data_IF_265330447521
#
_entry.id   IF_265330447521
#
_cell.length_a   1.000
_cell.length_b   1.000
_cell.length_c   1.000
_cell.angle_alpha   90.00
_cell.angle_beta   90.00
_cell.angle_gamma   90.00
#
_symmetry.space_group_name_H-M   'P 1'
#
loop_
_entity.id
_entity.type
_entity.pdbx_description
1 polymer ?
#
# COMPACT_ATOMS: atom_id res chain seq x y z
N UNK A 1 -0.71 -0.04 -27.05
CA UNK A 1 -0.62 0.64 -25.19
C UNK A 1 -0.28 -1.16 -24.52
N UNK A 2 0.63 -0.90 -23.46
CA UNK A 2 1.62 -1.78 -23.01
C UNK A 2 0.93 -2.09 -22.05
N UNK A 3 0.69 -3.69 -21.81
CA UNK A 3 -0.08 -4.23 -20.52
C UNK A 3 1.21 -4.51 -19.11
N UNK A 4 0.45 -3.30 -18.69
CA UNK A 4 1.27 -3.21 -16.99
C UNK A 4 1.41 -4.96 -16.38
N UNK A 5 2.39 -4.37 -15.80
CA UNK A 5 2.63 -5.83 -14.51
C UNK A 5 1.97 -5.20 -12.98
N UNK A 6 0.90 -5.75 -12.91
CA UNK A 6 0.87 -5.67 -11.50
C UNK A 6 1.04 -6.26 -10.57
N UNK A 7 1.84 -5.53 -9.26
CA UNK A 7 2.34 -6.10 -8.22
C UNK A 7 1.43 -6.15 -6.59
N UNK A 8 0.62 -7.10 -6.43
CA UNK A 8 -0.08 -7.07 -5.24
C UNK A 8 0.85 -6.75 -4.39
N UNK A 9 1.03 -6.05 -3.22
CA UNK A 9 1.31 -5.98 -2.02
C UNK A 9 0.49 -6.16 -0.64
N UNK A 10 1.14 -6.87 0.47
CA UNK A 10 0.27 -7.17 1.59
C UNK A 10 1.25 -8.05 2.55
N UNK A 11 0.04 -8.38 3.26
CA UNK A 11 0.96 -9.22 4.79
C UNK A 11 1.70 -8.37 5.52
N UNK A 12 2.47 -9.27 6.18
CA UNK A 12 3.38 -8.09 7.04
C UNK A 12 4.73 -7.54 6.69
N UNK A 13 5.00 -7.50 5.18
CA UNK A 13 5.66 -6.77 4.27
C UNK A 13 6.11 -5.89 4.92
N UNK A 14 5.35 -4.74 5.11
CA UNK A 14 5.29 -3.39 5.69
C UNK A 14 6.17 -2.75 6.85
N UNK A 15 6.01 -3.98 7.69
CA UNK A 15 6.60 -4.11 9.01
C UNK A 15 8.46 -4.65 9.15
N UNK A 16 8.68 -5.14 7.83
CA UNK A 16 10.04 -5.61 6.94
C UNK A 16 10.82 -4.67 6.72
N UNK A 17 11.80 -3.77 6.90
CA UNK A 17 12.52 -3.23 6.52
C UNK A 17 13.84 -3.92 5.23
N UNK A 18 13.91 -4.77 5.83
CA UNK A 18 14.97 -6.20 4.94
C UNK A 18 14.27 -6.44 3.80
N UNK A 19 12.48 -7.15 4.08
CA UNK A 19 11.72 -7.36 3.08
C UNK A 19 11.65 -6.37 1.79
N UNK A 20 11.42 -5.41 2.40
CA UNK A 20 11.30 -3.70 1.63
C UNK A 20 12.81 -3.73 0.52
N UNK A 21 13.89 -3.80 1.28
CA UNK A 21 14.90 -3.19 0.63
C UNK A 21 15.43 -4.63 -0.47
N UNK A 22 14.60 -5.60 -0.15
CA UNK A 22 14.90 -6.67 -1.26
C UNK A 22 13.68 -6.38 -2.22
N UNK A 23 13.02 -6.01 -2.06
CA UNK A 23 11.72 -5.91 -3.25
C UNK A 23 12.11 -4.90 -3.53
N UNK A 24 12.38 -3.92 -3.30
CA UNK A 24 12.65 -2.54 -3.75
C UNK A 24 13.99 -2.45 -4.99
N UNK A 25 15.00 -3.85 -4.93
CA UNK A 25 16.06 -4.11 -5.29
C UNK A 25 15.74 -4.57 -6.43
N UNK A 26 14.88 -5.47 -6.39
CA UNK A 26 14.32 -6.30 -7.50
C UNK A 26 13.40 -5.36 -8.54
N UNK A 27 12.75 -4.61 -8.14
CA UNK A 27 11.99 -3.91 -8.55
C UNK A 27 12.98 -2.87 -9.57
N UNK A 28 14.07 -2.43 -9.19
CA UNK A 28 14.59 -1.44 -9.92
C UNK A 28 15.48 -2.29 -10.84
N UNK A 29 15.96 -3.80 -10.84
CA UNK A 29 16.65 -4.81 -11.57
C UNK A 29 15.58 -4.61 -13.11
N UNK A 30 14.64 -5.14 -12.29
CA UNK A 30 13.17 -5.37 -13.26
C UNK A 30 12.77 -4.03 -14.31
N UNK A 31 13.21 -3.17 -14.07
CA UNK A 31 12.74 -1.86 -14.61
C UNK A 31 13.99 -1.13 -15.61
N UNK A 32 15.15 -1.91 -14.99
CA UNK A 32 16.18 -1.52 -15.65
C UNK A 32 16.64 -2.90 -16.95
N UNK A 33 15.98 -3.79 -16.58
CA UNK A 33 15.80 -4.99 -18.13
C UNK A 33 14.39 -5.10 -18.68
N UNK A 34 13.49 -4.23 -18.16
CA UNK A 34 12.52 -4.14 -19.22
C UNK A 34 11.82 -3.18 -19.29
N UNK A 35 11.14 -2.94 -20.21
CA UNK A 35 10.33 -2.01 -20.81
C UNK A 35 8.68 -1.93 -20.26
N UNK A 36 8.19 -2.93 -19.99
CA UNK A 36 6.87 -3.41 -19.62
C UNK A 36 6.69 -2.21 -17.99
N UNK A 37 5.70 -1.54 -17.84
CA UNK A 37 4.74 -0.68 -17.01
C UNK A 37 4.90 -1.48 -15.90
N UNK A 38 5.32 -1.12 -14.94
CA UNK A 38 5.05 -1.40 -12.91
C UNK A 38 3.91 -0.59 -12.55
N UNK A 39 3.05 -1.18 -12.26
CA UNK A 39 1.51 -1.01 -10.97
C UNK A 39 2.02 -1.56 -9.90
N UNK A 40 1.83 -0.92 -8.53
CA UNK A 40 1.95 -1.58 -7.41
C UNK A 40 0.91 -1.41 -6.54
N UNK A 41 -0.33 -2.18 -6.10
CA UNK A 41 -1.42 -2.15 -5.21
C UNK A 41 -0.64 -3.00 -4.14
N UNK A 42 -1.74 -2.21 -3.00
CA UNK A 42 -1.09 -2.59 -1.63
C UNK A 42 -2.57 -2.64 -0.68
N UNK A 43 -2.09 -3.33 -0.19
CA UNK A 43 -3.18 -3.53 1.11
C UNK A 43 -2.06 -2.60 2.64
N UNK A 44 -2.62 -2.80 3.74
CA UNK A 44 -2.09 -2.41 4.64
C UNK A 44 -2.94 -3.25 6.28
N UNK A 45 -3.09 -4.14 6.07
CA UNK A 45 -3.80 -5.22 7.06
C UNK A 45 -2.93 -4.88 8.82
N UNK A 46 -1.81 -5.22 9.08
CA UNK A 46 -1.00 -4.84 9.71
C UNK A 46 -0.72 -3.32 10.14
N UNK A 47 -0.83 -2.20 9.62
CA UNK A 47 -0.44 -1.07 9.97
C UNK A 47 -2.19 -0.81 10.87
N UNK A 48 -3.30 -0.92 9.78
CA UNK A 48 -4.12 -0.42 10.27
C UNK A 48 -4.60 -1.46 11.71
N UNK A 49 -4.47 -2.86 12.06
CA UNK A 49 -4.35 -3.57 13.00
C UNK A 49 -3.52 -2.49 14.29
N UNK A 50 -2.30 -2.42 14.13
CA UNK A 50 -1.80 -1.87 15.08
C UNK A 50 -2.31 -0.58 15.08
N UNK A 51 -3.06 0.10 14.70
CA UNK A 51 -3.31 1.53 14.72
C UNK A 51 -4.83 1.21 15.72
N UNK A 52 -5.37 0.35 15.37
CA UNK A 52 -7.06 0.33 16.06
C UNK A 52 -6.25 -0.51 17.78
N UNK A 53 -5.33 -1.29 17.47
CA UNK A 53 -5.26 -1.71 18.79
C UNK A 53 -4.42 -0.31 19.52
N UNK A 54 -3.83 0.26 18.88
CA UNK A 54 -3.03 1.61 20.27
C UNK A 54 -4.76 2.85 20.15
N UNK A 55 -5.15 3.02 19.51
CA UNK A 55 -6.51 3.15 19.69
C UNK A 55 -7.30 2.92 20.90
N UNK A 56 -7.17 1.31 21.20
CA UNK A 56 -8.32 0.41 22.10
C UNK A 56 -9.51 0.18 21.36
N UNK A 57 -8.98 0.21 19.67
CA UNK A 57 -10.82 -0.39 18.57
C UNK A 57 -10.77 -1.37 18.46
N UNK A 58 -11.49 -2.23 18.41
CA UNK A 58 -12.15 -3.61 18.25
C UNK A 58 -11.75 -3.65 16.51
N UNK A 59 -10.66 -4.82 16.47
CA UNK A 59 -11.01 -5.68 15.05
C UNK A 59 -11.54 -6.81 14.91
N UNK A 60 -12.99 -6.55 13.82
CA UNK A 60 -13.78 -7.36 13.57
C UNK A 60 -13.44 -7.53 12.03
N UNK A 61 -13.74 -9.11 11.68
CA UNK A 61 -13.72 -9.37 10.22
C UNK A 61 -14.28 -10.45 10.21
N UNK A 62 -15.35 -10.47 9.31
CA UNK A 62 -16.40 -11.22 8.37
C UNK A 62 -15.97 -11.54 7.43
N UNK A 63 -15.82 -13.35 6.84
CA UNK A 63 -15.67 -13.96 5.60
C UNK A 63 -14.58 -13.18 5.17
N UNK A 64 -13.37 -12.88 5.91
CA UNK A 64 -12.41 -12.50 5.14
C UNK A 64 -11.91 -11.01 5.06
N UNK A 65 -13.13 -10.28 5.12
CA UNK A 65 -12.99 -8.53 5.04
C UNK A 65 -13.54 -7.66 6.46
N UNK A 66 -12.44 -6.79 6.72
CA UNK A 66 -12.97 -6.11 7.84
C UNK A 66 -14.05 -5.37 7.74
N UNK A 67 -15.18 -5.60 8.96
CA UNK A 67 -16.16 -4.98 9.23
C UNK A 67 -15.78 -3.18 9.56
N UNK A 68 -15.74 -2.31 8.79
CA UNK A 68 -15.59 -0.94 8.75
C UNK A 68 -16.65 -0.17 8.82
N UNK A 69 -16.97 0.35 10.76
CA UNK A 69 -17.68 0.90 11.42
C UNK A 69 -17.81 2.42 10.46
N UNK A 70 -18.78 3.39 10.26
CA UNK A 70 -18.35 4.67 9.53
C UNK A 70 -17.87 5.59 10.54
N UNK A 71 -17.74 5.67 12.10
CA UNK A 71 -16.55 6.22 12.30
C UNK A 71 -15.38 5.60 12.25
N UNK A 72 -14.99 4.25 11.85
CA UNK A 72 -13.26 3.62 11.52
C UNK A 72 -12.94 4.35 10.60
N UNK A 73 -13.60 4.59 9.02
CA UNK A 73 -13.89 4.51 7.72
C UNK A 73 -12.68 5.58 8.05
N UNK A 74 -12.38 6.97 8.06
CA UNK A 74 -11.50 8.35 8.50
C UNK A 74 -10.00 7.25 9.09
N UNK A 75 -9.56 6.67 9.77
CA UNK A 75 -8.99 6.31 10.19
C UNK A 75 -8.34 5.09 10.08
N UNK A 76 -9.18 4.36 8.93
CA UNK A 76 -8.71 3.39 8.24
C UNK A 76 -8.06 3.96 7.26
N UNK A 77 -8.57 5.03 6.50
CA UNK A 77 -8.18 5.68 5.32
C UNK A 77 -6.54 6.36 5.36
N UNK A 78 -6.39 7.22 6.78
CA UNK A 78 -5.16 7.16 7.08
C UNK A 78 -4.28 6.27 7.34
N UNK A 79 -4.37 5.31 7.57
CA UNK A 79 -3.59 4.04 7.63
C UNK A 79 -3.20 3.58 6.38
N UNK A 80 -4.20 3.36 5.43
CA UNK A 80 -4.27 2.85 4.01
C UNK A 80 -3.54 3.28 3.19
N UNK A 81 -4.21 5.01 2.80
CA UNK A 81 -3.97 5.80 2.08
C UNK A 81 -3.09 6.77 2.21
N UNK A 82 -2.71 7.05 3.57
CA UNK A 82 -1.81 7.81 4.11
C UNK A 82 -0.75 6.84 4.13
N UNK A 83 -0.14 6.37 5.99
CA UNK A 83 0.83 6.02 6.51
C UNK A 83 1.51 4.79 5.32
N UNK A 84 0.61 3.60 5.30
CA UNK A 84 1.08 2.33 4.16
C UNK A 84 1.29 2.85 2.34
N UNK A 85 0.91 3.74 2.15
CA UNK A 85 0.83 4.19 0.59
C UNK A 85 2.00 5.22 0.81
N UNK A 86 2.29 6.07 1.61
CA UNK A 86 2.99 7.02 1.50
C UNK A 86 5.01 6.02 2.10
N UNK A 87 4.64 4.76 3.05
CA UNK A 87 5.65 4.55 3.64
C UNK A 87 6.56 3.85 1.92
N UNK A 88 5.54 2.87 0.79
CA UNK A 88 5.97 2.75 -0.36
C UNK A 88 6.94 3.99 -1.09
N UNK A 89 5.87 4.76 -1.29
CA UNK A 89 6.45 5.99 -1.45
C UNK A 89 7.78 6.86 -1.08
N UNK A 90 8.08 6.51 0.01
CA UNK A 90 9.52 6.72 0.52
C UNK A 90 10.31 5.96 0.37
N UNK A 91 10.18 4.50 0.30
CA UNK A 91 10.92 3.52 -0.52
C UNK A 91 11.25 3.23 -1.12
N UNK A 92 10.17 4.35 -2.49
CA UNK A 92 10.71 4.28 -3.89
C UNK A 92 11.45 5.49 -4.22
N UNK A 93 11.00 6.39 -3.29
CA UNK A 93 12.34 7.75 -3.11
C UNK A 93 13.36 7.21 -3.08
N UNK A 94 13.85 6.19 -2.25
CA UNK A 94 15.03 5.85 -1.46
C UNK A 94 16.14 5.30 -2.56
N UNK A 95 15.04 4.63 -3.18
CA UNK A 95 15.45 3.85 -4.62
C UNK A 95 15.83 4.72 -5.79
N UNK A 96 15.43 5.92 -5.96
CA UNK A 96 15.42 6.42 -7.01
C UNK A 96 14.27 6.13 -8.19
N UNK A 97 12.99 5.63 -7.55
CA UNK A 97 11.99 5.51 -8.79
C UNK A 97 11.00 6.48 -8.53
N UNK A 98 10.50 6.98 -9.70
CA UNK A 98 9.55 8.57 -10.03
C UNK A 98 8.22 7.81 -9.60
N UNK A 99 7.81 7.63 -8.54
CA UNK A 99 6.79 6.81 -8.00
C UNK A 99 5.33 7.97 -7.58
N UNK A 100 4.27 7.68 -8.02
CA UNK A 100 3.25 7.96 -7.82
C UNK A 100 2.13 7.55 -7.12
N UNK A 101 1.85 7.78 -5.74
CA UNK A 101 0.80 7.62 -4.61
C UNK A 101 -0.53 8.24 -5.21
N UNK A 102 -1.45 6.66 -5.46
CA UNK A 102 -3.05 7.00 -5.83
C UNK A 102 -4.12 6.21 -4.67
N UNK A 103 -4.98 6.48 -4.76
CA UNK A 103 -6.28 5.45 -4.11
C UNK A 103 -7.53 5.52 -5.11
N UNK A 104 -8.31 4.55 -5.12
CA UNK A 104 -9.10 4.06 -5.72
C UNK A 104 -9.87 5.12 -6.54
N UNK A 105 -10.13 5.86 -5.54
CA UNK A 105 -11.01 7.36 -6.20
C UNK A 105 -10.50 8.67 -6.28
N UNK A 106 -8.82 8.68 -6.15
CA UNK A 106 -8.18 10.29 -6.13
C UNK A 106 -8.35 10.89 -8.09
N UNK A 107 -9.35 10.21 -9.13
CA UNK A 107 -9.57 10.94 -10.34
C UNK A 107 -10.86 10.46 -10.62
N UNK A 108 -12.08 10.57 -9.72
CA UNK A 108 -13.40 10.61 -9.54
C UNK A 108 -13.48 11.99 -9.81
N UNK A 109 -13.98 12.58 -11.20
CA UNK A 109 -14.72 13.45 -11.22
C UNK A 109 -16.08 13.11 -10.46
N UNK A 110 -16.05 14.49 -9.43
CA UNK A 110 -17.57 14.70 -8.76
C UNK A 110 -18.66 14.37 -9.54
N UNK A 111 -19.45 13.29 -9.51
CA UNK A 111 -20.76 13.81 -10.04
C UNK A 111 -21.66 14.83 -8.84
#
# INVERSE_FOLDING_TARGET
MMNPLIIKLGGVLLDSEEALERLFSALVNYRESHQRPLVIVHGGGCVVDELMKGLNLPVKKKNGLRVTPADQIDIITGALAGTANKTLLAWAKKHQIAAVGLFLVTATASK
#
